data_IF_699618940500
#
_entry.id   IF_699618940500
#
_cell.length_a   1.000
_cell.length_b   1.000
_cell.length_c   1.000
_cell.angle_alpha   90.00
_cell.angle_beta   90.00
_cell.angle_gamma   90.00
#
_symmetry.space_group_name_H-M   'P 1'
#
loop_
_entity.id
_entity.type
_entity.pdbx_description
1 polymer ?
2 non-polymer ?
3 non-polymer ?
4 non-polymer ?
5 water ?
#
# COMPACT_ATOMS: atom_id res chain seq x y z
N UNK A 7 -3.58 -31.61 -11.16
CA UNK A 7 -4.97 -32.07 -11.25
C UNK A 7 -5.91 -31.36 -10.24
N UNK A 8 -6.79 -30.48 -10.77
CA UNK A 8 -7.82 -29.69 -10.07
C UNK A 8 -8.68 -28.92 -11.10
N UNK A 9 -9.86 -28.43 -10.67
CA UNK A 9 -10.75 -27.62 -11.54
C UNK A 9 -11.17 -26.33 -10.83
N UNK A 10 -11.69 -25.37 -11.61
CA UNK A 10 -12.22 -24.11 -11.10
C UNK A 10 -13.69 -24.32 -10.74
N UNK A 11 -14.24 -23.59 -9.74
CA UNK A 11 -15.67 -23.80 -9.43
C UNK A 11 -16.58 -23.39 -10.57
N UNK A 12 -17.67 -24.13 -10.71
CA UNK A 12 -18.67 -23.95 -11.75
C UNK A 12 -19.21 -22.51 -11.81
N UNK A 13 -19.42 -21.86 -10.63
CA UNK A 13 -19.91 -20.47 -10.54
C UNK A 13 -18.95 -19.45 -11.14
N UNK A 14 -17.62 -19.67 -10.99
CA UNK A 14 -16.57 -18.82 -11.57
C UNK A 14 -16.53 -19.04 -13.08
N UNK A 15 -16.46 -20.31 -13.51
CA UNK A 15 -16.45 -20.73 -14.92
C UNK A 15 -17.67 -20.18 -15.67
N UNK A 16 -18.78 -19.99 -14.95
CA UNK A 16 -20.01 -19.47 -15.53
C UNK A 16 -19.89 -18.05 -16.04
N UNK A 17 -19.13 -17.21 -15.32
CA UNK A 17 -18.94 -15.79 -15.61
C UNK A 17 -17.59 -15.42 -16.24
N UNK A 18 -16.57 -16.26 -16.02
CA UNK A 18 -15.20 -15.98 -16.46
C UNK A 18 -14.55 -17.11 -17.23
N UNK A 19 -13.60 -16.76 -18.12
CA UNK A 19 -12.72 -17.66 -18.86
C UNK A 19 -11.32 -17.43 -18.26
N UNK A 20 -10.78 -18.40 -17.52
CA UNK A 20 -9.47 -18.27 -16.87
C UNK A 20 -8.32 -18.39 -17.83
N UNK A 21 -7.24 -17.63 -17.55
CA UNK A 21 -6.05 -17.60 -18.39
C UNK A 21 -4.73 -17.67 -17.57
N UNK A 22 -3.63 -17.09 -18.10
CA UNK A 22 -2.27 -17.06 -17.56
C UNK A 22 -2.10 -16.52 -16.15
N UNK A 23 -1.03 -16.95 -15.48
CA UNK A 23 -0.64 -16.52 -14.13
C UNK A 23 -0.02 -15.11 -14.20
N UNK A 24 -0.28 -14.29 -13.16
CA UNK A 24 0.25 -12.94 -13.02
C UNK A 24 0.84 -12.85 -11.62
N UNK A 31 -1.67 -16.10 -5.16
CA UNK A 31 -1.86 -16.63 -6.53
C UNK A 31 -2.83 -15.74 -7.35
N UNK A 32 -2.33 -15.10 -8.45
CA UNK A 32 -3.12 -14.20 -9.32
C UNK A 32 -3.19 -14.72 -10.77
N UNK A 33 -4.41 -14.81 -11.32
CA UNK A 33 -4.61 -15.26 -12.69
C UNK A 33 -5.30 -14.20 -13.56
N UNK A 34 -4.99 -14.21 -14.85
CA UNK A 34 -5.65 -13.37 -15.86
C UNK A 34 -6.94 -14.10 -16.21
N UNK A 35 -8.02 -13.35 -16.35
CA UNK A 35 -9.31 -13.93 -16.72
C UNK A 35 -10.08 -12.96 -17.61
N UNK A 36 -11.13 -13.47 -18.26
CA UNK A 36 -11.97 -12.66 -19.12
C UNK A 36 -13.39 -12.77 -18.66
N UNK A 37 -14.03 -11.62 -18.37
CA UNK A 37 -15.44 -11.61 -18.01
C UNK A 37 -16.19 -11.89 -19.30
N UNK A 38 -17.00 -12.95 -19.32
CA UNK A 38 -17.76 -13.36 -20.50
C UNK A 38 -18.71 -12.27 -21.00
N UNK A 39 -19.40 -11.58 -20.06
CA UNK A 39 -20.38 -10.52 -20.31
C UNK A 39 -19.81 -9.37 -21.15
N UNK A 40 -18.58 -8.94 -20.85
CA UNK A 40 -17.96 -7.79 -21.48
C UNK A 40 -16.78 -8.10 -22.40
N UNK A 41 -16.17 -9.30 -22.25
CA UNK A 41 -14.96 -9.73 -22.95
C UNK A 41 -13.78 -8.88 -22.50
N UNK A 42 -13.84 -8.38 -21.27
CA UNK A 42 -12.79 -7.55 -20.70
C UNK A 42 -11.89 -8.38 -19.82
N UNK A 43 -10.61 -8.01 -19.80
CA UNK A 43 -9.59 -8.64 -18.99
C UNK A 43 -9.79 -8.24 -17.53
N UNK A 44 -9.71 -9.22 -16.62
CA UNK A 44 -9.82 -9.03 -15.17
C UNK A 44 -8.68 -9.80 -14.50
N UNK A 45 -8.45 -9.57 -13.21
CA UNK A 45 -7.43 -10.31 -12.47
C UNK A 45 -8.12 -11.09 -11.36
N UNK A 46 -7.84 -12.41 -11.27
CA UNK A 46 -8.44 -13.26 -10.23
C UNK A 46 -7.43 -13.75 -9.19
N UNK A 47 -7.55 -13.24 -7.95
CA UNK A 47 -6.72 -13.63 -6.80
C UNK A 47 -7.33 -14.89 -6.14
N UNK A 48 -6.52 -15.95 -6.07
CA UNK A 48 -6.89 -17.24 -5.49
C UNK A 48 -6.18 -17.43 -4.12
N UNK A 49 -6.97 -17.40 -3.05
CA UNK A 49 -6.51 -17.62 -1.67
C UNK A 49 -6.96 -19.02 -1.24
N UNK A 50 -6.00 -19.91 -0.94
CA UNK A 50 -6.28 -21.30 -0.52
C UNK A 50 -6.93 -21.39 0.88
N UNK A 51 -7.66 -22.50 1.13
CA UNK A 51 -8.34 -22.73 2.41
C UNK A 51 -7.58 -23.75 3.27
N UNK A 65 -9.90 -17.47 6.27
CA UNK A 65 -11.37 -17.39 6.32
C UNK A 65 -11.84 -16.07 6.92
N UNK A 66 -11.43 -15.79 8.18
CA UNK A 66 -11.78 -14.57 8.91
C UNK A 66 -11.04 -13.37 8.28
N UNK A 67 -9.79 -13.61 7.85
CA UNK A 67 -8.97 -12.61 7.18
C UNK A 67 -9.52 -12.28 5.78
N UNK A 68 -10.07 -13.30 5.07
CA UNK A 68 -10.63 -13.13 3.73
C UNK A 68 -11.96 -12.35 3.79
N UNK A 69 -12.84 -12.70 4.75
CA UNK A 69 -14.14 -12.04 4.99
C UNK A 69 -13.96 -10.55 5.36
N UNK A 70 -12.96 -10.24 6.20
CA UNK A 70 -12.62 -8.88 6.62
C UNK A 70 -12.05 -8.13 5.43
N UNK A 71 -11.16 -8.79 4.66
CA UNK A 71 -10.55 -8.21 3.47
C UNK A 71 -11.64 -7.82 2.44
N UNK A 72 -12.62 -8.73 2.18
CA UNK A 72 -13.73 -8.46 1.26
C UNK A 72 -14.56 -7.28 1.76
N UNK A 73 -14.89 -7.26 3.08
CA UNK A 73 -15.67 -6.21 3.73
C UNK A 73 -14.96 -4.86 3.62
N UNK A 74 -13.63 -4.86 3.83
CA UNK A 74 -12.78 -3.68 3.67
C UNK A 74 -12.83 -3.23 2.21
N UNK A 75 -12.47 -4.12 1.25
CA UNK A 75 -12.46 -3.81 -0.19
C UNK A 75 -13.77 -3.23 -0.73
N UNK A 76 -14.92 -3.76 -0.27
CA UNK A 76 -16.25 -3.32 -0.71
C UNK A 76 -16.57 -1.89 -0.23
N UNK A 77 -16.22 -1.57 1.03
CA UNK A 77 -16.49 -0.27 1.62
C UNK A 77 -15.60 0.84 1.08
N UNK A 78 -14.36 0.51 0.65
CA UNK A 78 -13.42 1.51 0.17
C UNK A 78 -13.66 1.97 -1.26
N UNK A 79 -13.46 3.28 -1.48
CA UNK A 79 -13.66 3.89 -2.79
C UNK A 79 -12.67 5.03 -3.01
N UNK A 80 -11.46 4.67 -3.49
CA UNK A 80 -10.39 5.61 -3.75
C UNK A 80 -9.67 5.20 -5.02
N UNK A 81 -9.27 6.16 -5.90
CA UNK A 81 -8.57 5.76 -7.14
C UNK A 81 -7.22 5.05 -6.96
N UNK A 82 -6.60 5.15 -5.77
CA UNK A 82 -5.29 4.53 -5.51
C UNK A 82 -5.37 3.27 -4.64
N UNK A 83 -6.58 2.70 -4.51
CA UNK A 83 -6.88 1.45 -3.82
C UNK A 83 -7.62 0.52 -4.81
N UNK A 84 -7.14 -0.73 -4.97
CA UNK A 84 -7.76 -1.75 -5.84
C UNK A 84 -9.24 -2.00 -5.48
N UNK A 85 -10.11 -2.15 -6.50
CA UNK A 85 -11.54 -2.40 -6.28
C UNK A 85 -11.87 -3.85 -6.54
N UNK A 86 -12.77 -4.39 -5.73
CA UNK A 86 -13.25 -5.76 -5.88
C UNK A 86 -14.42 -5.74 -6.90
N UNK A 87 -14.35 -6.59 -7.92
CA UNK A 87 -15.37 -6.66 -8.96
C UNK A 87 -16.35 -7.77 -8.66
N UNK A 88 -15.86 -8.88 -8.09
CA UNK A 88 -16.64 -10.06 -7.75
C UNK A 88 -15.93 -10.93 -6.71
N UNK A 89 -16.66 -11.90 -6.10
CA UNK A 89 -16.09 -12.80 -5.09
C UNK A 89 -16.77 -14.18 -5.10
N UNK A 90 -15.97 -15.25 -4.92
CA UNK A 90 -16.44 -16.65 -4.91
C UNK A 90 -15.85 -17.43 -3.71
N UNK A 91 -16.75 -17.96 -2.86
CA UNK A 91 -16.40 -18.76 -1.69
C UNK A 91 -16.75 -20.22 -2.03
N UNK A 92 -15.73 -20.98 -2.49
CA UNK A 92 -15.85 -22.38 -2.91
C UNK A 92 -14.77 -23.26 -2.24
N UNK A 93 -14.08 -24.17 -2.99
CA UNK A 93 -13.01 -25.03 -2.44
C UNK A 93 -11.85 -24.16 -1.96
N UNK A 94 -11.66 -23.01 -2.62
CA UNK A 94 -10.72 -21.96 -2.32
C UNK A 94 -11.45 -20.64 -2.51
N UNK A 95 -10.86 -19.54 -2.05
CA UNK A 95 -11.45 -18.21 -2.19
C UNK A 95 -11.01 -17.60 -3.51
N UNK A 96 -11.98 -17.05 -4.29
CA UNK A 96 -11.69 -16.38 -5.56
C UNK A 96 -12.13 -14.94 -5.52
N UNK A 97 -11.16 -14.04 -5.63
CA UNK A 97 -11.38 -12.58 -5.59
C UNK A 97 -11.13 -12.00 -6.95
N UNK A 98 -12.15 -11.39 -7.55
CA UNK A 98 -12.07 -10.78 -8.87
C UNK A 98 -11.76 -9.29 -8.68
N UNK A 99 -10.64 -8.85 -9.25
CA UNK A 99 -10.18 -7.47 -9.13
C UNK A 99 -9.92 -6.88 -10.50
N UNK A 100 -9.70 -5.56 -10.54
CA UNK A 100 -9.34 -4.83 -11.75
C UNK A 100 -7.93 -5.31 -12.16
N UNK A 101 -7.72 -5.52 -13.45
CA UNK A 101 -6.42 -5.93 -13.96
C UNK A 101 -5.50 -4.72 -13.92
N UNK A 102 -4.24 -4.96 -13.50
CA UNK A 102 -3.22 -3.91 -13.42
C UNK A 102 -2.13 -4.27 -14.42
N UNK A 103 -2.17 -3.62 -15.58
CA UNK A 103 -1.25 -3.90 -16.69
C UNK A 103 0.24 -3.73 -16.37
N UNK A 104 0.56 -2.75 -15.54
CA UNK A 104 1.94 -2.44 -15.16
C UNK A 104 2.60 -3.44 -14.22
N UNK A 105 1.80 -4.29 -13.60
CA UNK A 105 2.32 -5.28 -12.67
C UNK A 105 2.71 -4.68 -11.33
N UNK A 106 3.57 -5.41 -10.61
CA UNK A 106 4.05 -5.01 -9.29
C UNK A 106 5.14 -3.95 -9.35
N UNK A 107 5.16 -3.03 -8.37
CA UNK A 107 6.19 -2.02 -8.24
C UNK A 107 7.52 -2.73 -7.94
N UNK A 108 7.45 -3.89 -7.24
CA UNK A 108 8.60 -4.73 -6.91
C UNK A 108 9.50 -4.97 -8.13
N UNK A 109 8.88 -5.35 -9.27
CA UNK A 109 9.55 -5.62 -10.55
C UNK A 109 10.25 -4.40 -11.15
N UNK A 110 9.95 -3.18 -10.65
CA UNK A 110 10.59 -1.95 -11.11
C UNK A 110 11.79 -1.56 -10.23
N UNK A 111 11.95 -2.23 -9.06
CA UNK A 111 13.01 -1.90 -8.08
C UNK A 111 13.96 -3.06 -7.77
N UNK A 112 13.61 -4.28 -8.21
CA UNK A 112 14.36 -5.52 -8.01
C UNK A 112 15.75 -5.49 -8.67
N UNK A 113 16.74 -6.03 -7.96
CA UNK A 113 18.11 -6.12 -8.42
C UNK A 113 18.75 -4.77 -8.71
N UNK A 114 18.75 -3.87 -7.70
CA UNK A 114 19.34 -2.54 -7.74
C UNK A 114 18.79 -1.54 -8.80
N UNK A 115 17.71 -1.93 -9.51
CA UNK A 115 17.03 -1.07 -10.48
C UNK A 115 16.41 0.08 -9.70
N UNK A 116 16.59 1.30 -10.20
CA UNK A 116 16.05 2.48 -9.54
C UNK A 116 15.20 3.31 -10.50
N UNK A 117 14.17 3.97 -9.94
CA UNK A 117 13.28 4.84 -10.69
C UNK A 117 13.84 6.25 -10.63
N UNK A 118 13.54 7.09 -11.66
CA UNK A 118 13.96 8.48 -11.64
C UNK A 118 13.16 9.22 -10.56
N UNK A 119 13.77 10.22 -9.92
CA UNK A 119 13.14 10.94 -8.82
C UNK A 119 11.69 11.37 -9.07
N UNK A 120 11.42 11.88 -10.27
CA UNK A 120 10.11 12.34 -10.71
C UNK A 120 9.06 11.23 -10.69
N UNK A 121 9.49 9.99 -11.03
CA UNK A 121 8.64 8.78 -11.04
C UNK A 121 8.36 8.34 -9.60
N UNK A 122 9.39 8.36 -8.71
CA UNK A 122 9.29 8.05 -7.28
C UNK A 122 8.24 8.96 -6.66
N UNK A 123 8.31 10.28 -7.00
CA UNK A 123 7.42 11.31 -6.50
C UNK A 123 5.99 11.06 -6.92
N UNK A 124 5.75 10.84 -8.23
CA UNK A 124 4.40 10.56 -8.74
C UNK A 124 3.79 9.32 -8.06
N UNK A 125 4.59 8.25 -7.91
CA UNK A 125 4.10 7.02 -7.28
C UNK A 125 3.85 7.22 -5.77
N UNK A 126 4.83 7.80 -5.07
CA UNK A 126 4.77 8.03 -3.62
C UNK A 126 3.59 8.88 -3.19
N UNK A 127 3.29 9.94 -3.95
CA UNK A 127 2.19 10.86 -3.73
C UNK A 127 0.88 10.08 -3.69
N UNK A 128 0.70 9.14 -4.63
CA UNK A 128 -0.47 8.30 -4.74
C UNK A 128 -0.59 7.32 -3.59
N UNK A 129 0.54 6.74 -3.14
CA UNK A 129 0.64 5.83 -1.99
C UNK A 129 0.24 6.60 -0.73
N UNK A 130 0.71 7.87 -0.62
CA UNK A 130 0.38 8.74 0.49
C UNK A 130 -1.12 9.05 0.53
N UNK A 131 -1.73 9.36 -0.64
CA UNK A 131 -3.16 9.64 -0.77
C UNK A 131 -3.97 8.41 -0.39
N UNK A 132 -3.52 7.24 -0.83
CA UNK A 132 -4.17 5.95 -0.54
C UNK A 132 -4.12 5.63 0.96
N UNK A 133 -2.94 5.75 1.56
CA UNK A 133 -2.75 5.46 2.98
C UNK A 133 -3.44 6.50 3.86
N UNK A 134 -3.49 7.76 3.43
CA UNK A 134 -4.21 8.81 4.18
C UNK A 134 -5.70 8.47 4.24
N UNK A 135 -6.27 8.06 3.09
CA UNK A 135 -7.65 7.62 2.93
C UNK A 135 -7.96 6.46 3.88
N UNK A 136 -7.07 5.43 3.91
CA UNK A 136 -7.20 4.26 4.78
C UNK A 136 -7.27 4.70 6.23
N UNK A 137 -6.30 5.51 6.68
CA UNK A 137 -6.21 6.04 8.04
C UNK A 137 -7.44 6.88 8.42
N UNK A 138 -7.90 7.77 7.51
CA UNK A 138 -9.13 8.57 7.71
C UNK A 138 -10.37 7.67 7.92
N UNK A 139 -10.36 6.48 7.32
CA UNK A 139 -11.43 5.48 7.35
C UNK A 139 -11.21 4.36 8.36
N UNK A 140 -10.31 4.58 9.33
CA UNK A 140 -9.98 3.63 10.40
C UNK A 140 -9.43 2.28 9.98
N UNK A 141 -8.66 2.25 8.89
CA UNK A 141 -8.01 1.04 8.39
C UNK A 141 -6.50 1.24 8.43
N UNK A 142 -5.77 0.23 8.93
CA UNK A 142 -4.29 0.16 8.90
C UNK A 142 -4.00 -1.03 7.98
N UNK A 143 -3.17 -0.83 6.95
CA UNK A 143 -2.82 -1.88 5.99
C UNK A 143 -1.97 -2.98 6.65
N UNK A 144 -0.88 -2.57 7.32
CA UNK A 144 0.03 -3.44 8.08
C UNK A 144 1.00 -4.28 7.26
N UNK A 145 0.88 -4.28 5.93
CA UNK A 145 1.78 -5.05 5.09
C UNK A 145 2.16 -4.29 3.78
N UNK A 146 2.48 -2.99 3.86
CA UNK A 146 2.85 -2.26 2.63
C UNK A 146 4.26 -2.64 2.20
N UNK A 147 4.40 -3.07 0.93
CA UNK A 147 5.66 -3.50 0.31
C UNK A 147 5.55 -3.21 -1.20
N UNK A 148 6.67 -3.17 -1.97
CA UNK A 148 6.55 -3.00 -3.42
C UNK A 148 5.73 -4.08 -4.16
N UNK A 149 5.59 -5.28 -3.58
CA UNK A 149 4.78 -6.36 -4.20
C UNK A 149 3.28 -6.15 -4.08
N UNK A 150 2.86 -5.26 -3.15
CA UNK A 150 1.46 -4.89 -2.87
C UNK A 150 1.07 -3.55 -3.52
N UNK A 151 2.01 -2.94 -4.26
CA UNK A 151 1.77 -1.69 -5.00
C UNK A 151 1.78 -2.08 -6.50
N UNK A 152 0.62 -1.94 -7.16
CA UNK A 152 0.45 -2.32 -8.55
C UNK A 152 0.30 -1.10 -9.42
N UNK A 153 0.85 -1.19 -10.64
CA UNK A 153 0.86 -0.11 -11.63
C UNK A 153 -0.21 -0.34 -12.70
N UNK A 154 -0.96 0.72 -13.05
CA UNK A 154 -2.06 0.63 -14.03
C UNK A 154 -1.64 0.36 -15.49
N UNK A 155 -0.43 0.78 -15.90
CA UNK A 155 0.02 0.56 -17.27
C UNK A 155 1.52 0.29 -17.38
N UNK A 156 1.96 -0.16 -18.57
CA UNK A 156 3.38 -0.43 -18.86
C UNK A 156 4.20 0.88 -19.00
N UNK A 157 3.50 2.04 -19.07
CA UNK A 157 4.08 3.40 -19.14
C UNK A 157 4.62 3.75 -17.76
N UNK A 158 5.72 4.51 -17.69
CA UNK A 158 6.26 4.87 -16.37
C UNK A 158 5.40 5.89 -15.62
N UNK A 159 4.64 6.72 -16.36
CA UNK A 159 3.72 7.68 -15.78
C UNK A 159 2.36 7.00 -15.78
N UNK A 160 1.99 6.43 -14.64
CA UNK A 160 0.73 5.71 -14.51
C UNK A 160 0.11 5.87 -13.14
N UNK A 161 -1.09 5.32 -12.97
CA UNK A 161 -1.76 5.34 -11.68
C UNK A 161 -1.31 4.11 -10.91
N UNK A 162 -1.15 4.27 -9.62
CA UNK A 162 -0.77 3.12 -8.79
C UNK A 162 -1.95 2.74 -7.91
N UNK A 163 -1.99 1.48 -7.46
CA UNK A 163 -3.02 0.99 -6.55
C UNK A 163 -2.43 0.11 -5.50
N UNK A 164 -2.86 0.33 -4.26
CA UNK A 164 -2.50 -0.42 -3.07
C UNK A 164 -3.39 -1.65 -3.08
N UNK A 165 -2.79 -2.81 -2.79
CA UNK A 165 -3.47 -4.11 -2.77
C UNK A 165 -3.11 -4.89 -1.48
N UNK A 166 -3.64 -6.13 -1.33
CA UNK A 166 -3.39 -7.08 -0.24
C UNK A 166 -3.72 -6.58 1.16
N UNK A 167 -5.03 -6.53 1.44
CA UNK A 167 -5.56 -6.13 2.73
C UNK A 167 -5.73 -7.32 3.69
N UNK A 168 -4.99 -8.40 3.44
CA UNK A 168 -5.01 -9.62 4.24
C UNK A 168 -4.55 -9.48 5.68
N UNK A 169 -3.69 -8.49 5.96
CA UNK A 169 -3.13 -8.23 7.31
C UNK A 169 -3.70 -6.94 7.87
N UNK A 170 -4.68 -6.36 7.19
CA UNK A 170 -5.23 -5.10 7.66
C UNK A 170 -5.99 -5.19 8.97
N UNK A 171 -6.07 -4.07 9.69
CA UNK A 171 -6.75 -3.99 10.98
C UNK A 171 -7.69 -2.82 10.98
N UNK A 172 -8.80 -2.97 11.69
CA UNK A 172 -9.81 -1.93 11.82
C UNK A 172 -9.61 -1.25 13.16
N UNK A 173 -9.61 0.09 13.17
CA UNK A 173 -9.44 0.89 14.37
C UNK A 173 -10.74 1.10 15.15
N UNK A 176 -12.43 0.91 21.34
CA UNK A 176 -11.34 0.13 21.94
C UNK A 176 -11.67 -0.31 23.38
N UNK A 177 -11.06 -1.44 23.79
CA UNK A 177 -11.19 -2.02 25.11
C UNK A 177 -10.52 -1.12 26.15
N UNK A 178 -9.48 -0.36 25.74
CA UNK A 178 -8.75 0.57 26.61
C UNK A 178 -9.66 1.72 27.06
N UNK A 179 -10.41 2.33 26.11
CA UNK A 179 -11.35 3.42 26.37
C UNK A 179 -12.40 3.01 27.42
N UNK A 180 -13.00 1.80 27.24
CA UNK A 180 -14.00 1.21 28.16
C UNK A 180 -13.39 0.97 29.55
N UNK A 181 -12.15 0.46 29.59
CA UNK A 181 -11.38 0.21 30.81
C UNK A 181 -11.16 1.54 31.56
N UNK A 182 -10.80 2.61 30.83
CA UNK A 182 -10.54 3.93 31.42
C UNK A 182 -11.77 4.61 32.01
N UNK A 183 -12.98 4.23 31.58
CA UNK A 183 -14.22 4.81 32.09
C UNK A 183 -14.48 4.53 33.56
N UNK A 184 -14.09 3.34 34.02
CA UNK A 184 -14.21 2.98 35.42
C UNK A 184 -13.06 3.49 36.27
N UNK A 185 -13.14 3.28 37.61
CA UNK A 185 -12.07 3.64 38.54
C UNK A 185 -10.95 2.58 38.43
N UNK A 186 -9.67 2.98 38.40
CA UNK A 186 -8.60 1.98 38.21
C UNK A 186 -8.14 1.28 39.48
N UNK A 187 -8.98 1.24 40.52
CA UNK A 187 -8.68 0.59 41.80
C UNK A 187 -7.93 -0.75 41.60
N UNK A 188 -8.45 -1.61 40.71
CA UNK A 188 -7.95 -2.96 40.41
C UNK A 188 -7.19 -3.04 39.07
N UNK A 189 -6.92 -1.88 38.44
CA UNK A 189 -6.25 -1.83 37.16
C UNK A 189 -4.72 -1.92 37.25
N UNK A 190 -4.14 -2.84 36.44
CA UNK A 190 -2.71 -3.13 36.31
C UNK A 190 -1.92 -1.92 35.80
N UNK A 191 -0.73 -1.65 36.37
CA UNK A 191 0.07 -0.52 35.91
C UNK A 191 0.44 -0.48 34.42
N UNK A 192 0.69 -1.64 33.80
CA UNK A 192 1.05 -1.72 32.38
C UNK A 192 -0.05 -1.19 31.45
N UNK A 193 -1.30 -1.30 31.88
CA UNK A 193 -2.45 -0.81 31.13
C UNK A 193 -2.43 0.72 31.13
N UNK A 194 -2.16 1.33 32.29
CA UNK A 194 -2.09 2.79 32.45
C UNK A 194 -0.91 3.37 31.69
N UNK A 195 0.22 2.65 31.69
CA UNK A 195 1.45 3.03 30.98
C UNK A 195 1.20 2.97 29.46
N UNK A 196 0.42 1.98 28.97
CA UNK A 196 0.09 1.84 27.55
C UNK A 196 -0.76 3.00 27.00
N UNK A 197 -1.37 3.83 27.87
CA UNK A 197 -2.19 4.99 27.48
C UNK A 197 -1.35 6.06 26.73
N UNK A 198 -0.08 6.18 27.10
CA UNK A 198 0.85 7.10 26.45
C UNK A 198 0.99 6.89 24.95
N UNK A 199 1.12 5.62 24.52
CA UNK A 199 1.33 5.24 23.12
C UNK A 199 0.12 4.76 22.34
N UNK A 200 -1.03 4.54 23.00
CA UNK A 200 -2.22 4.04 22.32
C UNK A 200 -2.74 4.95 21.20
N UNK A 201 -3.24 4.34 20.13
CA UNK A 201 -3.79 5.05 18.99
C UNK A 201 -2.73 5.49 18.01
N UNK A 202 -1.54 4.86 18.05
CA UNK A 202 -0.46 5.18 17.13
C UNK A 202 -0.08 4.00 16.24
N UNK A 203 -0.98 2.99 16.13
CA UNK A 203 -0.76 1.80 15.32
C UNK A 203 -0.63 2.10 13.84
N UNK A 204 -1.37 3.11 13.36
CA UNK A 204 -1.33 3.59 11.97
C UNK A 204 0.08 3.99 11.54
N UNK A 205 0.94 4.43 12.49
CA UNK A 205 2.33 4.82 12.22
C UNK A 205 3.19 3.68 11.59
N UNK A 206 2.78 2.41 11.73
CA UNK A 206 3.49 1.27 11.12
C UNK A 206 3.48 1.40 9.58
N UNK A 207 2.35 1.89 9.02
CA UNK A 207 2.19 2.15 7.59
C UNK A 207 3.14 3.26 7.10
N UNK A 208 3.33 4.31 7.90
CA UNK A 208 4.21 5.42 7.57
C UNK A 208 5.66 5.04 7.56
N UNK A 209 6.06 4.09 8.44
CA UNK A 209 7.39 3.51 8.45
C UNK A 209 7.62 2.73 7.13
N UNK A 210 6.70 1.79 6.78
CA UNK A 210 6.73 0.98 5.55
C UNK A 210 6.88 1.84 4.31
N UNK A 211 6.06 2.92 4.24
CA UNK A 211 6.11 3.92 3.17
C UNK A 211 7.50 4.54 3.09
N UNK A 212 8.11 4.81 4.25
CA UNK A 212 9.46 5.34 4.35
C UNK A 212 10.49 4.38 3.76
N UNK A 213 10.36 3.08 4.06
CA UNK A 213 11.19 1.98 3.54
C UNK A 213 10.99 1.85 2.01
N UNK A 214 9.72 1.88 1.54
CA UNK A 214 9.41 1.80 0.12
C UNK A 214 10.06 2.96 -0.62
N UNK A 215 9.93 4.18 -0.06
CA UNK A 215 10.47 5.40 -0.66
C UNK A 215 12.00 5.33 -0.80
N UNK A 216 12.69 4.86 0.26
CA UNK A 216 14.14 4.65 0.27
C UNK A 216 14.54 3.74 -0.90
N UNK A 217 13.89 2.57 -1.01
CA UNK A 217 14.14 1.57 -2.06
C UNK A 217 13.94 2.17 -3.45
N UNK A 218 12.79 2.84 -3.71
CA UNK A 218 12.50 3.48 -4.99
C UNK A 218 13.57 4.49 -5.41
N UNK A 219 13.98 5.33 -4.47
CA UNK A 219 14.96 6.41 -4.66
C UNK A 219 16.39 5.93 -4.94
N UNK A 220 16.84 4.88 -4.24
CA UNK A 220 18.20 4.35 -4.26
C UNK A 220 18.45 2.98 -4.95
N UNK A 221 17.39 2.19 -5.10
CA UNK A 221 17.46 0.85 -5.69
C UNK A 221 17.96 -0.21 -4.72
N UNK A 222 18.16 0.15 -3.44
CA UNK A 222 18.64 -0.77 -2.40
C UNK A 222 17.87 -0.61 -1.08
N UNK A 223 17.75 -1.68 -0.25
CA UNK A 223 17.01 -1.55 1.03
C UNK A 223 17.75 -0.77 2.13
N UNK A 224 17.02 -0.01 2.99
CA UNK A 224 17.70 0.72 4.08
C UNK A 224 18.28 -0.21 5.16
N UNK A 225 17.57 -1.30 5.47
CA UNK A 225 17.93 -2.28 6.48
C UNK A 225 18.04 -3.63 5.81
N UNK A 226 19.21 -4.29 5.94
CA UNK A 226 19.48 -5.61 5.32
C UNK A 226 20.65 -6.33 6.01
N UNK A 227 20.80 -7.62 5.75
CA UNK A 227 21.89 -8.38 6.35
C UNK A 227 23.10 -8.52 5.38
N UNK A 228 23.08 -7.75 4.26
CA UNK A 228 24.14 -7.71 3.25
C UNK A 228 25.31 -6.82 3.70
N UNK A 229 26.53 -7.41 3.68
CA UNK A 229 27.80 -6.80 4.07
C UNK A 229 27.73 -5.97 5.36
N UNK A 230 27.20 -6.61 6.44
CA UNK A 230 27.07 -5.99 7.77
C UNK A 230 27.17 -6.96 8.94
N UNK A 231 27.67 -6.46 10.08
CA UNK A 231 27.81 -7.21 11.34
C UNK A 231 26.56 -7.01 12.20
N UNK A 232 25.96 -5.81 12.11
CA UNK A 232 24.75 -5.43 12.85
C UNK A 232 23.54 -6.25 12.36
N UNK A 233 22.79 -6.84 13.31
CA UNK A 233 21.60 -7.64 13.00
C UNK A 233 20.47 -6.76 12.47
N UNK A 234 19.61 -7.35 11.63
CA UNK A 234 18.45 -6.67 11.04
C UNK A 234 17.60 -6.00 12.14
N UNK A 235 17.32 -6.74 13.25
CA UNK A 235 16.56 -6.19 14.39
C UNK A 235 17.23 -4.93 14.96
N UNK A 236 18.56 -4.98 15.24
CA UNK A 236 19.32 -3.84 15.77
C UNK A 236 19.33 -2.63 14.86
N UNK A 237 19.48 -2.84 13.54
CA UNK A 237 19.41 -1.76 12.54
C UNK A 237 18.06 -1.05 12.61
N UNK A 238 16.96 -1.82 12.66
CA UNK A 238 15.61 -1.26 12.68
C UNK A 238 15.30 -0.52 13.98
N UNK A 239 15.54 -1.16 15.15
CA UNK A 239 15.27 -0.51 16.44
C UNK A 239 16.12 0.74 16.66
N UNK A 240 17.38 0.71 16.24
CA UNK A 240 18.24 1.91 16.38
C UNK A 240 17.87 2.99 15.35
N UNK A 241 17.25 2.57 14.25
CA UNK A 241 16.85 3.43 13.15
C UNK A 241 18.02 3.85 12.29
N UNK A 242 19.12 3.10 12.37
CA UNK A 242 20.35 3.36 11.64
C UNK A 242 20.36 2.61 10.32
N UNK A 243 19.79 3.25 9.28
CA UNK A 243 19.71 2.73 7.92
C UNK A 243 21.08 2.80 7.25
N UNK A 244 21.31 1.95 6.25
CA UNK A 244 22.56 1.94 5.52
C UNK A 244 22.54 3.06 4.47
N UNK A 245 23.34 4.11 4.70
CA UNK A 245 23.44 5.26 3.81
C UNK A 245 24.69 5.21 2.90
N UNK A 246 24.47 5.00 1.59
CA UNK A 246 25.55 4.93 0.58
C UNK A 246 25.60 6.28 -0.15
N UNK A 247 26.59 7.16 0.18
CA UNK A 247 26.63 8.50 -0.45
C UNK A 247 26.64 8.54 -1.97
N UNK A 248 27.41 7.62 -2.60
CA UNK A 248 27.56 7.49 -4.05
C UNK A 248 26.21 7.32 -4.74
N UNK A 249 25.34 6.49 -4.16
CA UNK A 249 24.01 6.20 -4.68
C UNK A 249 23.08 7.43 -4.47
N UNK A 250 23.09 7.98 -3.25
CA UNK A 250 22.26 9.10 -2.81
C UNK A 250 22.59 10.49 -3.38
N UNK A 251 23.82 10.70 -3.90
CA UNK A 251 24.26 11.98 -4.48
C UNK A 251 23.39 12.37 -5.69
N UNK A 252 22.90 11.35 -6.42
CA UNK A 252 22.01 11.46 -7.57
C UNK A 252 20.60 11.92 -7.15
N UNK A 253 20.23 11.70 -5.88
CA UNK A 253 18.93 12.05 -5.30
C UNK A 253 19.00 13.42 -4.62
N UNK A 254 17.89 14.19 -4.66
CA UNK A 254 17.76 15.50 -4.03
C UNK A 254 17.81 15.41 -2.50
N UNK A 255 18.14 16.54 -1.84
CA UNK A 255 18.22 16.65 -0.39
C UNK A 255 16.81 16.63 0.23
N UNK A 256 15.79 17.13 -0.52
CA UNK A 256 14.38 17.19 -0.12
C UNK A 256 13.76 15.78 0.01
N UNK A 257 13.99 14.91 -1.00
CA UNK A 257 13.52 13.52 -1.04
C UNK A 257 14.11 12.73 0.11
N UNK A 258 15.43 12.90 0.37
CA UNK A 258 16.11 12.22 1.47
C UNK A 258 15.58 12.72 2.83
N UNK A 259 15.27 14.03 2.93
CA UNK A 259 14.71 14.64 4.15
C UNK A 259 13.37 14.02 4.53
N UNK A 260 12.51 13.74 3.53
CA UNK A 260 11.23 13.07 3.78
C UNK A 260 11.45 11.64 4.29
N UNK A 261 12.38 10.88 3.67
CA UNK A 261 12.75 9.50 4.06
C UNK A 261 13.12 9.49 5.55
N UNK A 262 14.05 10.40 5.94
CA UNK A 262 14.57 10.59 7.29
C UNK A 262 13.46 10.81 8.34
N UNK A 263 12.41 11.58 7.98
CA UNK A 263 11.25 11.93 8.80
C UNK A 263 10.23 10.83 8.91
N UNK A 264 10.25 9.85 7.97
CA UNK A 264 9.34 8.69 8.01
C UNK A 264 10.07 7.53 8.69
N UNK A 265 11.41 7.51 8.58
CA UNK A 265 12.24 6.49 9.23
C UNK A 265 12.67 6.89 10.67
N UNK A 266 11.71 7.46 11.42
CA UNK A 266 11.84 7.88 12.82
C UNK A 266 11.36 6.71 13.68
N UNK A 267 12.23 6.24 14.61
CA UNK A 267 12.01 5.13 15.53
C UNK A 267 10.77 5.33 16.40
N UNK A 268 10.64 6.51 17.02
CA UNK A 268 9.50 6.88 17.88
C UNK A 268 8.24 7.06 17.00
N UNK A 269 7.22 6.17 17.14
CA UNK A 269 5.99 6.31 16.32
C UNK A 269 5.20 7.58 16.56
N UNK A 270 5.36 8.23 17.74
CA UNK A 270 4.65 9.45 18.10
C UNK A 270 5.24 10.68 17.42
N UNK A 271 6.56 10.64 17.14
CA UNK A 271 7.32 11.70 16.44
C UNK A 271 7.30 11.48 14.90
N UNK A 272 7.22 10.21 14.45
CA UNK A 272 7.18 9.84 13.03
C UNK A 272 6.15 10.66 12.25
N UNK A 273 6.51 11.02 11.01
CA UNK A 273 5.65 11.76 10.10
C UNK A 273 4.40 10.98 9.77
N UNK A 274 3.25 11.67 9.80
CA UNK A 274 1.98 11.09 9.41
C UNK A 274 1.86 11.30 7.90
N UNK A 275 0.79 10.77 7.30
CA UNK A 275 0.49 10.94 5.88
C UNK A 275 0.26 12.43 5.55
N UNK A 276 -0.42 13.18 6.45
CA UNK A 276 -0.68 14.61 6.28
C UNK A 276 0.60 15.43 6.26
N UNK A 277 1.52 15.14 7.18
CA UNK A 277 2.81 15.82 7.29
C UNK A 277 3.67 15.53 6.05
N UNK A 278 3.68 14.25 5.58
CA UNK A 278 4.39 13.81 4.38
C UNK A 278 3.83 14.56 3.14
N UNK A 279 2.49 14.67 3.05
CA UNK A 279 1.82 15.37 1.94
C UNK A 279 2.07 16.87 1.93
N UNK A 280 2.43 17.47 3.10
CA UNK A 280 2.75 18.90 3.27
C UNK A 280 4.26 19.15 3.16
N UNK A 281 5.08 18.08 3.04
CA UNK A 281 6.54 18.18 2.91
C UNK A 281 6.95 18.92 1.60
N UNK A 282 8.01 19.76 1.63
CA UNK A 282 8.43 20.44 0.38
C UNK A 282 8.63 19.55 -0.86
N UNK A 283 9.04 18.28 -0.68
CA UNK A 283 9.27 17.37 -1.81
C UNK A 283 7.99 17.07 -2.58
N UNK A 284 6.84 17.08 -1.90
CA UNK A 284 5.54 16.83 -2.53
C UNK A 284 4.88 18.11 -3.06
N UNK A 285 5.51 19.26 -2.82
CA UNK A 285 5.02 20.56 -3.27
C UNK A 285 5.55 20.81 -4.69
N UNK A 286 4.99 20.02 -5.63
CA UNK A 286 5.35 19.94 -7.05
C UNK A 286 4.06 19.97 -7.88
N UNK A 287 3.76 21.15 -8.48
CA UNK A 287 2.58 21.44 -9.30
C UNK A 287 2.54 20.59 -10.56
N UNK A 288 3.72 20.32 -11.14
CA UNK A 288 3.92 19.50 -12.34
C UNK A 288 3.49 18.05 -12.13
N UNK A 289 3.97 17.43 -11.03
CA UNK A 289 3.65 16.05 -10.66
C UNK A 289 2.15 15.92 -10.39
N UNK A 290 1.59 16.86 -9.60
CA UNK A 290 0.17 16.86 -9.24
C UNK A 290 -0.74 16.94 -10.47
N UNK A 291 -0.33 17.75 -11.48
CA UNK A 291 -1.01 17.93 -12.76
C UNK A 291 -1.01 16.61 -13.51
N UNK A 292 0.16 15.94 -13.61
CA UNK A 292 0.28 14.63 -14.27
C UNK A 292 -0.64 13.60 -13.58
N UNK A 293 -0.76 13.65 -12.22
CA UNK A 293 -1.65 12.74 -11.50
C UNK A 293 -3.12 12.94 -11.90
N UNK A 294 -3.63 14.19 -11.79
CA UNK A 294 -5.00 14.56 -12.17
C UNK A 294 -5.30 14.22 -13.65
N UNK A 295 -4.28 14.37 -14.53
CA UNK A 295 -4.37 14.03 -15.96
C UNK A 295 -4.59 12.54 -16.15
N UNK A 296 -3.88 11.70 -15.36
CA UNK A 296 -3.99 10.24 -15.40
C UNK A 296 -5.35 9.82 -14.86
N UNK A 297 -5.84 10.56 -13.85
CA UNK A 297 -7.12 10.33 -13.23
C UNK A 297 -8.27 10.50 -14.22
N UNK A 298 -8.36 11.70 -14.87
CA UNK A 298 -9.40 11.99 -15.86
C UNK A 298 -9.36 11.02 -17.03
N UNK A 299 -8.13 10.63 -17.48
CA UNK A 299 -7.92 9.66 -18.56
C UNK A 299 -8.51 8.28 -18.23
N UNK A 300 -8.35 7.81 -16.98
CA UNK A 300 -8.91 6.51 -16.53
C UNK A 300 -10.44 6.60 -16.44
N UNK A 301 -10.95 7.74 -15.92
CA UNK A 301 -12.37 7.99 -15.70
C UNK A 301 -13.19 8.27 -16.97
N UNK A 302 -12.53 8.72 -18.05
CA UNK A 302 -13.15 9.07 -19.35
C UNK A 302 -14.00 7.96 -19.94
N UNK A 303 -13.58 6.69 -19.76
CA UNK A 303 -14.28 5.51 -20.26
C UNK A 303 -15.62 5.24 -19.56
N UNK A 304 -15.81 5.76 -18.33
CA UNK A 304 -17.01 5.53 -17.51
C UNK A 304 -17.80 6.81 -17.17
N UNK A 305 -17.31 7.99 -17.60
CA UNK A 305 -17.93 9.28 -17.31
C UNK A 305 -19.31 9.44 -17.95
N UNK A 306 -20.33 9.60 -17.08
CA UNK A 306 -21.74 9.79 -17.47
C UNK A 306 -22.01 11.28 -17.73
N UNK A 307 -22.94 11.67 -18.67
CA UNK A 307 -23.18 13.12 -18.93
C UNK A 307 -23.60 13.87 -17.67
N UNK A 308 -23.17 15.13 -17.56
CA UNK A 308 -23.45 15.88 -16.33
C UNK A 308 -24.46 17.00 -16.49
N UNK A 309 -25.04 17.42 -15.36
CA UNK A 309 -25.97 18.54 -15.31
C UNK A 309 -25.12 19.82 -15.29
N UNK A 310 -25.24 20.62 -16.36
CA UNK A 310 -24.49 21.86 -16.58
C UNK A 310 -25.11 23.05 -15.82
N UNK A 311 -24.41 23.62 -14.95
#
# INVERSE_FOLDING_TARGET
GPLGSHMSVYPKALRDEYIMSKTLGSGACGEVKLAFERKTCKKVAIKIISKRKFAIGSAREADPALNVETEIEILKKLNHPCIIKIKNFFDAEDYYIVLELMEGGELFDKVVGNKRLKEATCKLYFYQMLLAVQYLHENGIIHRDLKPENVLLSSQEEDCLIKITDFGHSKILGETSLMRTLCGTPTYLAPEVLVSVGTAGYNRAVDCWSLGVILFICLSGYPPFSEHRTQVSLKDQITSGKYNFIPEVWAEVSEKALDLVKKLLVVDPKARFTTEEALRHPWLQDEDMKRKFQDLLSEENESTALPQVLAQPSTSRKRPREGEAEGAE
#
